data_IF_994218033578
#
_entry.id   IF_994218033578
#
_cell.length_a   1.000
_cell.length_b   1.000
_cell.length_c   1.000
_cell.angle_alpha   90.00
_cell.angle_beta   90.00
_cell.angle_gamma   90.00
#
_symmetry.space_group_name_H-M   'P 1'
#
loop_
_entity.id
_entity.type
_entity.pdbx_description
1 polymer ?
#
# COMPACT_ATOMS: atom_id res chain seq x y z
N UNK A 1 18.35 6.84 3.80
CA UNK A 1 16.92 6.78 4.35
C UNK A 1 16.14 5.92 3.29
N UNK A 2 16.92 4.60 3.14
CA UNK A 2 16.04 3.53 1.95
C UNK A 2 15.03 2.79 2.89
N UNK A 3 15.78 2.58 3.97
CA UNK A 3 15.28 1.55 4.96
C UNK A 3 13.80 1.81 5.36
N UNK A 4 13.75 2.88 5.97
CA UNK A 4 12.41 3.50 6.09
C UNK A 4 11.36 3.83 4.94
N UNK A 5 11.96 3.78 3.71
CA UNK A 5 11.06 3.42 2.50
C UNK A 5 10.47 2.32 2.66
N UNK A 6 11.38 1.49 2.96
CA UNK A 6 10.98 -0.46 2.84
C UNK A 6 9.95 -0.62 3.79
N UNK A 7 10.17 -0.17 4.58
CA UNK A 7 9.24 -0.88 6.15
C UNK A 7 7.85 -0.13 6.11
N UNK A 8 7.85 1.33 5.23
CA UNK A 8 6.09 1.89 5.14
C UNK A 8 5.80 0.93 4.02
N UNK A 9 5.99 0.51 2.99
CA UNK A 9 6.06 -0.20 1.68
C UNK A 9 5.33 -1.19 2.49
N UNK A 10 5.80 -1.93 3.07
CA UNK A 10 5.94 -3.54 4.02
C UNK A 10 4.13 -3.68 4.71
N UNK A 11 4.25 -1.89 5.28
CA UNK A 11 3.51 -1.67 6.36
C UNK A 11 2.23 -1.90 5.83
N UNK A 12 2.16 -1.20 4.60
CA UNK A 12 1.17 -0.51 3.81
C UNK A 12 0.56 -1.60 2.84
N UNK A 13 1.43 -3.21 2.35
CA UNK A 13 0.74 -4.22 2.16
C UNK A 13 0.45 -5.16 2.68
N UNK A 14 0.83 -5.07 4.28
CA UNK A 14 0.56 -6.17 5.19
C UNK A 14 -0.65 -5.41 5.70
N UNK A 15 -1.04 -4.09 5.76
CA UNK A 15 -2.25 -3.53 6.15
C UNK A 15 -3.39 -4.10 4.97
N UNK A 16 -3.21 -3.72 3.72
CA UNK A 16 -3.97 -4.22 2.92
C UNK A 16 -4.17 -6.28 2.52
N UNK A 17 -3.18 -6.79 2.82
CA UNK A 17 -3.65 -7.98 3.10
C UNK A 17 -4.32 -8.73 4.31
N UNK A 18 -4.31 -7.24 4.98
CA UNK A 18 -5.11 -7.92 6.41
C UNK A 18 -6.36 -7.33 6.50
N UNK A 19 -6.79 -6.36 5.92
CA UNK A 19 -8.08 -5.87 5.57
C UNK A 19 -8.87 -6.81 4.54
N UNK A 20 -8.22 -7.72 3.33
CA UNK A 20 -8.83 -8.33 2.37
C UNK A 20 -8.76 -9.65 2.83
N UNK A 21 -7.94 -10.27 4.33
CA UNK A 21 -8.15 -11.44 4.69
C UNK A 21 -9.31 -11.42 5.94
N UNK A 22 -10.21 -10.45 6.34
CA UNK A 22 -10.75 -10.53 7.01
C UNK A 22 -12.27 -10.60 6.66
N UNK A 23 -12.57 -11.66 7.02
CA UNK A 23 -14.08 -12.78 6.45
C UNK A 23 -15.13 -12.01 7.51
N UNK A 24 -16.47 -11.70 7.60
CA UNK A 24 -16.89 -11.56 8.60
C UNK A 24 -18.46 -12.38 7.73
N UNK A 25 -18.16 -13.78 8.74
CA UNK A 25 -19.70 -14.69 8.66
C UNK A 25 -20.72 -14.14 8.76
N UNK A 26 -21.68 -13.93 8.43
CA UNK A 26 -22.68 -13.48 8.44
C UNK A 26 -23.54 -12.46 7.88
N UNK A 27 -22.48 -11.42 7.58
CA UNK A 27 -22.02 -9.77 6.84
C UNK A 27 -21.45 -9.94 5.40
N UNK A 28 -22.25 -10.36 4.57
CA UNK A 28 -21.71 -10.29 2.94
C UNK A 28 -21.81 -8.88 2.67
N UNK A 29 -22.16 -7.97 2.99
CA UNK A 29 -22.52 -6.32 2.44
C UNK A 29 -20.95 -5.90 3.67
N UNK A 30 -20.76 -6.53 4.69
CA UNK A 30 -19.59 -5.66 5.03
C UNK A 30 -18.33 -6.71 4.73
N UNK A 31 -17.84 -7.36 4.60
CA UNK A 31 -17.33 -8.77 3.98
C UNK A 31 -16.58 -7.83 2.60
N UNK A 32 -17.93 -7.44 2.02
CA UNK A 32 -17.14 -6.79 0.45
C UNK A 32 -16.27 -5.41 0.75
N UNK A 33 -17.47 -4.85 1.64
CA UNK A 33 -16.78 -3.03 1.96
C UNK A 33 -15.34 -3.57 2.53
N UNK A 34 -15.30 -4.18 3.45
CA UNK A 34 -13.98 -4.48 4.23
C UNK A 34 -12.93 -4.76 2.68
N UNK A 35 -13.18 -5.92 1.73
CA UNK A 35 -12.45 -5.88 0.28
C UNK A 35 -11.85 -4.84 -0.14
N UNK A 36 -13.23 -4.37 -0.56
CA UNK A 36 -13.33 -2.29 -1.11
C UNK A 36 -12.00 -1.52 -0.38
N UNK A 37 -12.07 -1.61 0.42
CA UNK A 37 -11.37 -0.44 1.49
C UNK A 37 -10.06 -1.35 1.34
N UNK A 38 -9.81 -3.01 1.37
CA UNK A 38 -8.64 -2.94 1.65
C UNK A 38 -7.83 -3.27 0.21
N UNK A 39 -8.64 -3.12 -1.12
CA UNK A 39 -8.25 -2.50 -2.62
C UNK A 39 -7.71 -1.31 -2.36
N UNK A 40 -8.62 0.12 -1.77
CA UNK A 40 -8.24 1.50 -2.22
C UNK A 40 -7.03 1.72 -1.03
N UNK A 41 -7.00 1.09 0.00
CA UNK A 41 -5.08 0.89 0.75
C UNK A 41 -4.36 0.48 -0.12
N UNK A 42 -4.24 -0.48 -0.85
CA UNK A 42 -3.27 -1.15 -1.46
C UNK A 42 -2.83 0.09 -2.85
N UNK A 43 -4.07 -0.10 -3.19
CA UNK A 43 -3.79 0.75 -4.23
C UNK A 43 -3.27 2.76 -4.58
N UNK A 44 -3.82 3.52 -3.46
CA UNK A 44 -3.34 4.41 -2.72
C UNK A 44 -1.80 3.79 -2.48
N UNK A 45 -1.25 2.98 -1.54
CA UNK A 45 0.36 2.52 -1.09
C UNK A 45 0.94 2.43 -2.17
N UNK A 46 0.54 1.98 -3.67
CA UNK A 46 0.94 1.41 -4.51
C UNK A 46 1.48 2.77 -5.25
N UNK A 47 0.07 3.87 -5.29
CA UNK A 47 0.52 5.05 -6.26
C UNK A 47 1.46 5.64 -4.85
N UNK A 48 1.36 5.76 -3.87
CA UNK A 48 2.18 6.52 -2.78
C UNK A 48 3.51 5.95 -3.43
N UNK A 49 4.06 4.99 -3.39
CA UNK A 49 5.20 3.81 -3.73
C UNK A 49 6.29 4.61 -4.69
N UNK A 50 4.63 4.43 -5.84
CA UNK A 50 5.17 4.87 -7.43
C UNK A 50 5.83 6.89 -7.39
N UNK A 51 4.89 7.46 -6.41
CA UNK A 51 5.15 8.54 -6.54
C UNK A 51 6.40 9.12 -5.95
N UNK A 52 6.93 8.66 -5.36
CA UNK A 52 7.99 8.52 -4.56
C UNK A 52 9.35 8.12 -4.26
N UNK A 53 9.18 6.67 -5.75
CA UNK A 53 10.11 6.17 -6.95
C UNK A 53 10.16 7.86 -7.84
N UNK A 54 9.42 8.06 -8.34
CA UNK A 54 9.59 9.10 -9.42
C UNK A 54 9.94 10.35 -8.47
N UNK A 55 10.14 10.69 -7.09
CA UNK A 55 10.46 11.72 -6.57
C UNK A 55 12.18 11.50 -6.22
N UNK A 56 12.52 10.18 -6.35
CA UNK A 56 13.70 9.57 -6.20
C UNK A 56 14.86 9.72 -7.73
N UNK A 57 13.71 9.10 -8.51
CA UNK A 57 14.13 9.63 -9.52
C UNK A 57 14.69 10.96 -10.57
N UNK A 58 14.44 11.62 -9.74
CA UNK A 58 14.87 12.81 -9.87
C UNK A 58 16.03 13.43 -8.63
N UNK A 59 16.24 12.45 -8.16
CA UNK A 59 17.64 13.29 -6.61
C UNK A 59 18.28 11.91 -7.04
N UNK A 60 18.77 10.71 -7.93
CA UNK A 60 19.82 9.94 -8.69
C UNK A 60 20.24 10.17 -10.04
N UNK A 61 20.26 11.57 -10.20
CA UNK A 61 21.08 12.28 -10.99
C UNK A 61 22.45 12.61 -10.19
N UNK A 62 22.84 12.01 -9.65
CA UNK A 62 24.39 12.46 -8.99
C UNK A 62 25.22 12.07 -9.95
N UNK A 63 26.03 13.33 -10.54
CA UNK A 63 27.38 13.09 -11.29
C UNK A 63 27.62 12.18 -11.74
N UNK A 64 27.46 11.70 -13.08
CA UNK A 64 28.60 11.99 -13.87
C UNK A 64 28.26 12.92 -15.58
#
# INVERSE_FOLDING_TARGET
MKIFHSIIGILIIFSGSFFMSITIDNETFKTVFFKIVGFVILFGGILYLKKLQGLGSNKSGGKC
#
